data_IF_908683346323
#
_entry.id   IF_908683346323
#
_cell.length_a   1.000
_cell.length_b   1.000
_cell.length_c   1.000
_cell.angle_alpha   90.00
_cell.angle_beta   90.00
_cell.angle_gamma   90.00
#
_symmetry.space_group_name_H-M   'P 1'
#
loop_
_entity.id
_entity.type
_entity.pdbx_description
1 polymer ?
#
# COMPACT_ATOMS: atom_id res chain seq x y z
N UNK A 1 37.08 2.01 -1.90
CA UNK A 1 36.88 1.49 -0.50
C UNK A 1 35.17 2.16 -0.04
N UNK A 2 34.82 3.05 -0.43
CA UNK A 2 33.07 3.60 -0.58
C UNK A 2 32.49 2.61 -1.36
N UNK A 3 32.98 1.86 -2.56
CA UNK A 3 31.83 1.17 -3.50
C UNK A 3 31.52 0.19 -2.99
N UNK A 4 31.96 -0.75 -1.75
CA UNK A 4 31.90 -1.81 -1.70
C UNK A 4 31.36 -2.43 -0.49
N UNK A 5 31.08 -1.02 0.36
CA UNK A 5 29.53 -1.30 1.47
C UNK A 5 28.23 -1.03 1.23
N UNK A 6 27.92 -0.08 -0.40
CA UNK A 6 26.85 0.24 -0.59
C UNK A 6 26.27 -1.02 -1.45
N UNK A 7 26.99 -1.31 -2.96
CA UNK A 7 26.85 -2.39 -3.45
C UNK A 7 26.68 -3.56 -2.86
N UNK A 8 24.89 -4.00 -2.98
CA UNK A 8 24.57 -5.51 -2.77
C UNK A 8 25.08 -6.56 -3.92
N UNK A 9 25.53 -7.70 -3.68
CA UNK A 9 25.75 -8.79 -4.38
C UNK A 9 24.62 -8.56 -5.38
N UNK A 10 24.79 -9.37 -6.68
CA UNK A 10 23.59 -9.70 -7.72
C UNK A 10 22.48 -10.59 -7.26
N UNK A 11 23.44 -11.65 -6.26
CA UNK A 11 22.65 -12.65 -5.58
C UNK A 11 21.26 -11.89 -4.61
N UNK A 12 22.28 -11.46 -3.55
CA UNK A 12 21.21 -10.15 -2.73
C UNK A 12 20.35 -9.49 -3.63
N UNK A 13 20.81 -8.83 -4.25
CA UNK A 13 19.37 -7.77 -5.42
C UNK A 13 18.48 -8.67 -5.47
N UNK A 14 19.08 -9.87 -6.65
CA UNK A 14 17.80 -10.67 -6.82
C UNK A 14 16.59 -11.16 -6.03
N UNK A 15 17.32 -11.72 -4.87
CA UNK A 15 16.87 -12.04 -3.72
C UNK A 15 15.77 -11.07 -3.67
N UNK A 16 16.08 -10.11 -2.81
CA UNK A 16 15.54 -8.76 -1.96
C UNK A 16 14.27 -8.00 -3.66
N UNK A 17 14.48 -8.39 -4.77
CA UNK A 17 13.70 -7.73 -5.64
C UNK A 17 12.30 -9.55 -5.46
N UNK A 18 12.76 -10.68 -5.56
CA UNK A 18 11.72 -11.55 -5.78
C UNK A 18 10.93 -11.34 -4.63
N UNK A 19 11.76 -11.13 -3.53
CA UNK A 19 11.02 -11.58 -1.94
C UNK A 19 9.76 -9.95 -2.11
N UNK A 20 10.37 -9.09 -2.55
CA UNK A 20 9.59 -7.51 -2.96
C UNK A 20 8.13 -7.91 -3.61
N UNK A 21 8.15 -8.50 -5.05
CA UNK A 21 7.70 -9.01 -5.59
C UNK A 21 6.12 -9.73 -5.44
N UNK A 22 7.21 -10.66 -4.65
CA UNK A 22 6.03 -12.02 -3.78
C UNK A 22 4.98 -11.29 -2.95
N UNK A 23 5.56 -10.67 -1.90
CA UNK A 23 5.27 -10.19 -0.88
C UNK A 23 4.47 -8.68 -1.47
N UNK A 24 4.51 -7.93 -2.44
CA UNK A 24 3.65 -6.99 -3.23
C UNK A 24 2.79 -7.63 -3.51
N UNK A 25 2.46 -8.91 -3.55
CA UNK A 25 1.53 -9.63 -4.45
C UNK A 25 0.21 -9.50 -3.09
N UNK A 26 -0.80 -8.66 -3.88
CA UNK A 26 -1.82 -8.01 -3.23
C UNK A 26 -3.14 -8.65 -3.68
N UNK A 27 -3.36 -9.35 -2.24
CA UNK A 27 -4.70 -10.42 -2.12
C UNK A 27 -5.88 -9.63 -1.80
N UNK A 28 -7.21 -10.32 -1.82
CA UNK A 28 -8.40 -10.31 -1.17
C UNK A 28 -7.70 -9.73 0.81
N UNK A 29 -7.43 -10.12 0.81
CA UNK A 29 -6.71 -9.61 2.53
C UNK A 29 -6.53 -8.47 2.64
N UNK A 30 -5.39 -8.10 1.75
CA UNK A 30 -4.86 -6.91 1.64
C UNK A 30 -5.65 -5.38 1.94
N UNK A 31 -7.00 -5.52 0.61
CA UNK A 31 -7.75 -4.61 0.56
C UNK A 31 -8.44 -4.73 1.98
N UNK A 32 -9.11 -5.64 2.44
CA UNK A 32 -10.14 -6.53 3.44
C UNK A 32 -9.49 -5.60 4.71
N UNK A 33 -7.98 -5.40 5.52
CA UNK A 33 -6.92 -5.07 6.12
C UNK A 33 -7.25 -3.50 6.10
N UNK A 34 -6.76 -3.13 4.94
CA UNK A 34 -6.83 -1.49 4.76
C UNK A 34 -7.97 -1.19 4.48
N UNK A 35 -9.32 -1.73 4.28
CA UNK A 35 -10.30 -0.78 4.51
C UNK A 35 -10.83 -0.80 6.59
N UNK A 36 -10.81 -2.10 7.06
CA UNK A 36 -10.70 -2.46 8.70
C UNK A 36 -9.79 -0.98 9.28
N UNK A 37 -8.37 -0.89 8.28
CA UNK A 37 -7.40 0.06 9.01
C UNK A 37 -8.01 1.61 9.12
N UNK A 38 -8.40 1.33 7.35
CA UNK A 38 -9.18 3.13 7.04
C UNK A 38 -10.22 2.93 7.89
N UNK A 39 -11.14 2.38 8.68
CA UNK A 39 -12.37 2.53 9.24
C UNK A 39 -11.99 2.69 10.96
N UNK A 40 -10.98 1.88 11.72
CA UNK A 40 -10.94 2.48 12.63
C UNK A 40 -10.02 3.91 12.62
N UNK A 41 -9.16 4.04 11.52
CA UNK A 41 -8.15 5.39 11.81
C UNK A 41 -9.01 6.36 11.73
N UNK A 42 -10.34 6.29 10.57
CA UNK A 42 -10.99 7.27 10.82
C UNK A 42 -12.00 7.82 11.84
N UNK A 43 -12.21 6.61 12.62
CA UNK A 43 -13.14 6.40 13.75
C UNK A 43 -12.18 7.29 15.01
N UNK A 44 -10.68 6.85 15.22
CA UNK A 44 -10.04 7.14 16.24
C UNK A 44 -9.74 8.85 15.55
N UNK A 45 -9.74 9.71 13.99
CA UNK A 45 -9.52 10.81 14.32
C UNK A 45 -11.42 11.99 14.41
N UNK A 46 -12.25 10.96 14.50
CA UNK A 46 -13.37 11.74 14.51
C UNK A 46 -13.35 11.98 16.11
N UNK A 47 -12.80 11.04 17.30
CA UNK A 47 -12.71 11.13 18.61
C UNK A 47 -11.57 11.44 19.12
N UNK A 48 -10.83 12.22 18.44
CA UNK A 48 -9.36 12.84 18.62
C UNK A 48 -8.34 11.78 19.57
N UNK A 49 -9.17 10.56 19.28
CA UNK A 49 -7.91 9.79 20.37
C UNK A 49 -6.78 9.25 19.28
N UNK A 50 -5.52 9.55 19.67
CA UNK A 50 -4.61 9.37 18.58
C UNK A 50 -4.41 8.04 19.34
N UNK A 51 -4.32 7.29 20.16
CA UNK A 51 -3.96 5.77 20.40
C UNK A 51 -4.92 5.03 19.28
N UNK A 52 -5.99 4.98 19.15
CA UNK A 52 -7.26 4.48 17.84
C UNK A 52 -6.25 4.60 16.88
N UNK A 53 -6.40 6.01 16.49
CA UNK A 53 -5.91 6.29 15.17
C UNK A 53 -4.56 5.84 14.75
N UNK A 54 -3.41 5.67 15.75
CA UNK A 54 -2.26 4.77 15.73
C UNK A 54 -2.70 3.20 15.40
N UNK A 55 -3.21 2.75 16.35
CA UNK A 55 -3.95 1.44 16.01
C UNK A 55 -4.27 1.17 14.69
N UNK A 56 -5.38 1.40 14.03
CA UNK A 56 -5.35 1.42 12.84
C UNK A 56 -4.53 1.42 11.71
N UNK A 57 -3.44 2.22 11.91
CA UNK A 57 -2.41 2.58 11.29
C UNK A 57 -1.05 1.45 10.98
N UNK A 58 -0.99 1.07 12.09
CA UNK A 58 -0.54 -0.50 12.83
C UNK A 58 -1.08 -1.87 11.82
N UNK A 59 -2.24 -1.49 11.55
CA UNK A 59 -2.71 -2.91 10.36
C UNK A 59 -2.71 -2.47 9.15
N UNK A 60 -2.09 -1.10 8.66
CA UNK A 60 -2.36 -0.95 6.89
C UNK A 60 -1.27 -1.42 6.02
N UNK A 61 -1.66 -2.24 5.78
CA UNK A 61 -0.58 -2.95 4.85
C UNK A 61 0.45 -1.75 3.39
N UNK A 62 0.30 -0.69 3.61
CA UNK A 62 0.66 -0.18 2.61
C UNK A 62 2.09 0.24 1.96
N UNK A 63 2.84 -0.65 2.67
CA UNK A 63 4.47 -0.25 2.31
C UNK A 63 5.00 -1.10 1.28
N UNK A 64 4.19 -2.45 0.87
CA UNK A 64 5.18 -2.84 0.02
C UNK A 64 4.64 -1.97 -1.66
N UNK A 65 3.31 -1.59 -1.99
CA UNK A 65 3.22 -0.84 -3.37
C UNK A 65 4.19 0.63 -3.25
N UNK A 66 4.91 1.16 -2.23
CA UNK A 66 5.31 1.99 -2.50
C UNK A 66 6.88 1.41 -2.61
N UNK A 67 7.51 0.44 -2.17
CA UNK A 67 8.66 -0.24 -2.16
C UNK A 67 9.04 -0.34 -3.40
N UNK A 68 7.39 -1.10 -4.02
CA UNK A 68 7.46 -1.81 -5.70
C UNK A 68 7.63 -0.44 -6.42
N UNK A 69 7.13 1.09 -6.46
CA UNK A 69 6.60 1.57 -7.19
C UNK A 69 8.33 2.11 -7.37
N UNK A 70 8.93 2.27 -6.04
CA UNK A 70 10.54 2.65 -5.89
C UNK A 70 11.21 2.00 -6.50
N UNK A 71 11.57 0.72 -6.80
CA UNK A 71 11.96 -0.29 -7.30
C UNK A 71 12.35 -0.60 -8.74
N UNK A 72 10.55 -0.31 -9.22
CA UNK A 72 10.45 -0.15 -10.48
C UNK A 72 11.12 1.50 -11.33
N UNK A 73 10.82 2.34 -10.55
CA UNK A 73 11.19 3.50 -10.81
C UNK A 73 13.03 3.41 -11.06
N UNK A 74 13.76 2.49 -10.27
CA UNK A 74 14.95 2.06 -10.04
C UNK A 74 15.31 1.19 -10.90
N UNK A 75 14.92 0.44 -11.75
CA UNK A 75 14.85 -0.14 -12.95
C UNK A 75 14.56 -0.02 -14.18
N UNK A 76 13.79 1.44 -14.03
CA UNK A 76 12.78 1.66 -15.26
C UNK A 76 12.16 0.82 -15.58
N UNK A 77 11.27 0.05 -15.17
CA UNK A 77 10.64 -1.30 -15.31
C UNK A 77 9.29 -0.05 -15.75
N UNK A 78 8.68 0.16 -16.73
CA UNK A 78 7.34 0.63 -16.91
C UNK A 78 5.92 -0.06 -16.61
N UNK A 79 6.33 -1.42 -16.71
CA UNK A 79 5.51 -2.55 -16.25
C UNK A 79 5.37 -2.71 -14.78
N UNK A 80 6.60 -2.65 -13.86
CA UNK A 80 6.37 -2.29 -12.33
C UNK A 80 5.85 -1.38 -11.62
N UNK A 81 5.91 -0.16 -12.59
CA UNK A 81 5.92 1.48 -12.04
C UNK A 81 4.64 1.19 -12.71
N UNK A 82 3.60 0.99 -13.67
CA UNK A 82 2.21 0.93 -14.05
C UNK A 82 1.75 0.10 -13.28
N UNK A 83 2.00 -1.15 -12.49
CA UNK A 83 1.48 -2.07 -11.20
C UNK A 83 1.05 -1.30 -10.51
N UNK A 84 2.04 -0.74 -9.73
CA UNK A 84 2.90 -0.30 -8.40
C UNK A 84 1.81 0.73 -8.05
N UNK A 85 1.57 2.01 -9.24
CA UNK A 85 0.80 3.28 -8.98
C UNK A 85 -0.76 2.77 -9.42
N UNK A 86 -0.89 1.75 -10.18
CA UNK A 86 -2.75 1.47 -9.73
C UNK A 86 -2.97 0.36 -8.76
N UNK A 87 -1.85 0.18 -7.80
CA UNK A 87 -2.27 -0.62 -6.64
C UNK A 87 -2.33 0.69 -5.66
N UNK A 88 -1.47 1.64 -6.03
CA UNK A 88 -1.28 3.05 -4.64
C UNK A 88 -2.95 3.52 -5.16
N UNK A 89 -3.31 3.91 -6.26
CA UNK A 89 -4.35 4.47 -6.67
C UNK A 89 -5.78 4.14 -6.13
N UNK A 90 -5.70 2.43 -6.45
CA UNK A 90 -6.85 1.89 -5.65
C UNK A 90 -6.78 2.20 -4.49
N UNK A 91 -5.76 1.48 -3.71
CA UNK A 91 -5.78 1.30 -2.24
C UNK A 91 -6.29 3.05 -1.54
N UNK A 92 -5.99 3.90 -2.28
CA UNK A 92 -6.07 5.46 -1.57
C UNK A 92 -7.23 5.72 -1.70
N UNK A 93 -8.16 5.69 -3.07
CA UNK A 93 -9.66 5.20 -3.30
C UNK A 93 -10.32 4.40 -2.18
N UNK A 94 -9.81 3.31 -2.20
CA UNK A 94 -10.56 2.80 -1.17
C UNK A 94 -10.34 3.25 0.54
N UNK A 95 -9.39 3.69 0.76
CA UNK A 95 -9.01 4.44 1.79
C UNK A 95 -10.24 6.06 2.12
N UNK A 96 -9.77 6.59 1.41
CA UNK A 96 -10.83 7.69 1.11
C UNK A 96 -12.33 7.13 1.11
N UNK A 97 -12.85 6.43 0.83
CA UNK A 97 -14.33 5.96 0.32
C UNK A 97 -14.78 5.23 1.41
N UNK A 98 -14.06 4.30 1.95
CA UNK A 98 -14.66 4.35 3.70
C UNK A 98 -14.45 4.98 4.42
N UNK A 99 -13.20 6.08 4.96
CA UNK A 99 -13.37 7.07 5.44
C UNK A 99 -14.20 7.95 5.58
N UNK A 100 -15.01 8.17 4.35
CA UNK A 100 -16.27 9.13 3.90
C UNK A 100 -17.44 8.44 4.26
N UNK A 101 -17.72 7.18 3.82
CA UNK A 101 -18.70 6.23 4.55
C UNK A 101 -18.75 6.61 6.21
N UNK A 102 -17.26 6.14 6.86
CA UNK A 102 -17.64 6.03 8.37
C UNK A 102 -17.50 7.62 8.91
N UNK A 103 -17.22 8.76 7.82
CA UNK A 103 -17.45 10.03 8.42
C UNK A 103 -18.82 10.54 8.31
N UNK A 104 -19.80 10.35 7.23
CA UNK A 104 -20.51 10.67 7.13
C UNK A 104 -21.96 9.91 8.37
N UNK A 105 -21.18 8.78 8.52
CA UNK A 105 -22.32 7.77 9.18
C UNK A 105 -22.05 8.40 10.76
N UNK A 106 -20.91 8.91 11.05
CA UNK A 106 -20.80 9.41 12.22
C UNK A 106 -20.60 11.32 12.29
N UNK A 107 -21.08 11.49 11.42
CA UNK A 107 -21.02 13.55 11.03
C UNK A 107 -21.07 13.89 12.74
N UNK A 108 -22.25 13.72 13.11
CA UNK A 108 -22.51 14.29 14.49
C UNK A 108 -21.79 14.01 15.47
N UNK A 109 -20.39 13.13 15.51
CA UNK A 109 -19.40 13.75 16.37
C UNK A 109 -17.87 14.16 15.85
N UNK A 110 -18.30 15.10 14.79
CA UNK A 110 -16.84 15.35 14.03
C UNK A 110 -16.35 16.97 14.98
N UNK A 111 -15.43 16.34 15.55
CA UNK A 111 -14.69 18.18 16.11
C UNK A 111 -14.31 18.22 15.16
N UNK A 112 -14.19 19.51 14.28
CA UNK A 112 -13.55 20.42 13.02
C UNK A 112 -12.35 21.04 13.18
N UNK A 113 -12.64 21.37 14.70
CA UNK A 113 -10.94 22.01 15.33
C UNK A 113 -9.62 21.27 15.22
N UNK A 114 -9.83 20.09 15.70
CA UNK A 114 -8.50 19.14 15.85
C UNK A 114 -8.19 18.67 14.21
N UNK A 115 -8.73 18.19 13.45
CA UNK A 115 -8.25 18.03 12.67
C UNK A 115 -7.83 18.94 11.29
N UNK A 116 -8.16 20.39 11.57
CA UNK A 116 -7.07 21.75 11.53
C UNK A 116 -5.85 21.93 11.27
N UNK A 117 -5.27 21.36 12.16
CA UNK A 117 -4.32 21.25 13.38
C UNK A 117 -3.34 20.36 12.87
N UNK A 118 -3.60 19.30 12.13
CA UNK A 118 -3.24 18.12 12.07
C UNK A 118 -3.09 17.78 10.76
N UNK A 119 -3.57 18.85 9.86
CA UNK A 119 -3.17 19.11 8.13
C UNK A 119 -2.25 20.15 7.94
N UNK A 120 -1.18 20.48 8.14
CA UNK A 120 -1.08 21.80 7.84
C UNK A 120 0.61 21.23 7.14
N UNK A 121 0.87 21.33 6.13
CA UNK A 121 1.84 21.16 5.67
C UNK A 121 3.10 21.12 6.18
N UNK A 122 3.90 20.54 6.58
CA UNK A 122 4.79 20.63 7.61
C UNK A 122 6.47 19.96 6.88
N UNK A 123 7.70 21.21 6.85
CA UNK A 123 8.85 20.24 6.17
C UNK A 123 9.35 19.17 7.12
N UNK A 124 8.68 19.53 8.51
CA UNK A 124 9.65 18.08 9.20
C UNK A 124 8.59 17.20 8.64
N UNK A 125 7.20 17.02 8.70
CA UNK A 125 6.40 15.73 7.94
C UNK A 125 7.51 15.22 7.11
N UNK A 126 7.76 16.31 6.16
CA UNK A 126 8.38 15.42 4.86
C UNK A 126 9.91 15.16 4.82
N UNK A 127 10.35 15.72 5.73
CA UNK A 127 11.39 14.97 5.95
C UNK A 127 11.71 13.60 6.98
N UNK A 128 10.75 13.44 8.14
CA UNK A 128 10.23 11.96 8.52
C UNK A 128 9.92 11.58 7.25
N UNK A 129 8.98 11.20 6.24
CA UNK A 129 8.51 10.85 5.17
C UNK A 129 9.64 10.05 4.52
N UNK A 130 10.73 11.20 4.17
CA UNK A 130 12.14 10.96 3.36
C UNK A 130 12.28 9.76 4.19
N UNK A 131 13.28 10.02 5.72
CA UNK A 131 13.54 9.36 6.20
C UNK A 131 13.00 7.84 6.42
N UNK A 132 11.83 7.91 6.57
CA UNK A 132 11.29 6.67 6.55
C UNK A 132 11.25 5.72 5.23
N UNK A 133 10.87 6.85 3.83
CA UNK A 133 11.39 5.98 2.63
C UNK A 133 13.09 5.08 2.78
N UNK A 134 14.11 5.62 3.09
CA UNK A 134 15.12 5.40 3.56
C UNK A 134 15.12 4.58 4.31
N UNK A 135 14.60 4.37 5.41
CA UNK A 135 14.82 3.33 6.73
C UNK A 135 14.42 1.93 5.88
N UNK A 136 13.18 1.97 5.43
CA UNK A 136 12.27 1.01 5.19
C UNK A 136 13.29 0.44 3.38
N UNK A 137 13.57 0.83 3.13
CA UNK A 137 14.32 0.20 1.85
C UNK A 137 15.66 -0.10 2.35
N UNK A 138 16.29 0.31 2.92
CA UNK A 138 17.32 -0.13 3.72
C UNK A 138 16.75 -1.28 4.75
N UNK A 139 15.90 -1.69 5.45
CA UNK A 139 15.48 -2.68 5.82
C UNK A 139 15.27 -3.71 5.25
N UNK A 140 14.58 -3.56 4.00
CA UNK A 140 14.77 -4.54 2.93
C UNK A 140 15.31 -4.90 2.15
N UNK A 141 16.75 -4.20 1.61
CA UNK A 141 17.81 -4.47 1.10
C UNK A 141 18.74 -5.55 2.56
N UNK A 142 18.51 -5.06 3.47
CA UNK A 142 19.10 -5.96 4.54
C UNK A 142 17.99 -6.86 5.42
N UNK A 143 17.59 -7.95 4.62
CA UNK A 143 17.08 -8.71 5.22
C UNK A 143 16.88 -9.05 6.50
N UNK A 144 17.78 -9.10 7.14
CA UNK A 144 18.06 -9.52 8.89
C UNK A 144 17.65 -8.16 9.51
N UNK A 145 16.75 -6.97 8.87
CA UNK A 145 16.28 -5.75 9.74
C UNK A 145 14.75 -5.84 9.82
N UNK A 146 14.19 -6.05 10.80
CA UNK A 146 12.77 -5.98 10.33
C UNK A 146 11.79 -4.61 10.21
N UNK A 147 11.61 -4.68 8.40
CA UNK A 147 10.60 -3.71 8.00
C UNK A 147 9.46 -2.65 8.93
N UNK A 148 9.03 -3.86 9.96
CA UNK A 148 7.34 -3.41 10.00
C UNK A 148 7.47 -2.10 11.22
N UNK A 149 8.90 -1.67 11.58
CA UNK A 149 8.55 -0.04 12.80
C UNK A 149 8.88 1.25 11.50
N UNK A 150 9.96 0.74 10.66
CA UNK A 150 9.70 1.31 9.47
C UNK A 150 8.32 1.67 8.34
N UNK A 151 7.88 0.78 8.32
CA UNK A 151 6.80 0.31 7.67
C UNK A 151 5.16 0.74 8.53
N UNK A 152 5.62 1.08 9.62
CA UNK A 152 4.13 1.55 10.34
C UNK A 152 4.85 2.95 10.18
N UNK A 153 6.16 4.11 10.20
CA UNK A 153 5.72 5.24 9.71
C UNK A 153 5.46 5.79 8.47
N UNK A 154 5.89 4.59 7.66
CA UNK A 154 5.27 5.15 6.13
C UNK A 154 3.45 5.50 6.14
N UNK A 155 2.90 4.34 7.18
CA UNK A 155 1.73 4.39 6.95
C UNK A 155 1.19 5.74 7.72
N UNK A 156 1.77 5.81 8.80
CA UNK A 156 1.07 7.38 9.97
C UNK A 156 1.07 8.45 9.09
N UNK A 157 1.87 7.96 7.75
CA UNK A 157 2.30 9.59 7.32
C UNK A 157 1.29 9.33 5.85
N UNK A 158 0.48 8.71 5.31
CA UNK A 158 -0.21 8.15 4.32
C UNK A 158 -1.86 8.11 4.53
N UNK A 159 -2.01 7.08 5.36
CA UNK A 159 -3.52 6.80 6.09
C UNK A 159 -4.57 8.09 6.34
N UNK A 160 -3.93 8.45 7.51
CA UNK A 160 -4.48 10.08 8.06
C UNK A 160 -4.83 10.94 7.19
N UNK A 161 -4.24 11.43 6.58
CA UNK A 161 -4.41 12.64 5.33
C UNK A 161 -5.19 12.45 4.62
N UNK A 162 -5.39 11.31 3.35
CA UNK A 162 -6.28 10.56 3.20
C UNK A 162 -7.83 10.90 4.19
N UNK A 163 -7.76 9.84 5.44
CA UNK A 163 -8.77 9.67 6.14
C UNK A 163 -9.47 11.42 6.33
N UNK A 164 -8.38 12.50 6.37
CA UNK A 164 -8.46 13.51 7.03
C UNK A 164 -9.57 14.35 5.83
N UNK A 165 -8.87 14.20 4.76
CA UNK A 165 -9.59 14.49 3.15
C UNK A 165 -11.22 13.98 3.10
N UNK A 166 -11.41 12.75 3.44
CA UNK A 166 -12.42 12.33 3.33
C UNK A 166 -13.36 13.01 4.70
N UNK A 167 -13.29 13.14 5.54
CA UNK A 167 -13.65 13.67 6.64
C UNK A 167 -14.12 15.48 6.46
N UNK A 168 -12.81 16.19 6.09
CA UNK A 168 -12.97 17.72 5.42
C UNK A 168 -14.10 17.53 4.24
N UNK A 169 -14.61 16.54 3.50
CA UNK A 169 -15.77 16.62 2.20
C UNK A 169 -17.07 16.81 3.38
N UNK A 170 -17.28 15.64 3.86
CA UNK A 170 -18.33 15.57 4.91
C UNK A 170 -18.38 16.76 5.74
N UNK A 171 -17.24 17.60 6.32
CA UNK A 171 -17.60 19.32 6.66
C UNK A 171 -17.92 20.27 5.93
N UNK A 172 -17.69 19.98 4.60
CA UNK A 172 -18.00 20.41 3.01
C UNK A 172 -16.55 22.09 3.67
N UNK A 173 -15.39 21.55 4.07
CA UNK A 173 -14.28 22.28 4.26
C UNK A 173 -13.42 22.36 3.58
N UNK A 174 -13.28 22.98 2.36
CA UNK A 174 -12.33 22.94 1.00
C UNK A 174 -10.63 23.07 1.26
N UNK A 175 -10.63 23.99 2.42
CA UNK A 175 -9.30 23.82 3.28
C UNK A 175 -8.42 22.80 3.92
N UNK A 176 -9.69 22.02 4.48
CA UNK A 176 -9.18 20.94 5.06
C UNK A 176 -8.63 19.60 4.09
N UNK A 177 -9.82 19.50 2.84
CA UNK A 177 -9.95 18.78 2.06
C UNK A 177 -8.14 19.24 0.90
N UNK A 178 -8.15 20.09 0.84
CA UNK A 178 -6.67 20.37 -0.04
C UNK A 178 -5.64 20.43 0.40
N UNK A 179 -5.56 20.76 2.37
CA UNK A 179 -4.18 20.65 2.78
C UNK A 179 -3.94 19.27 3.26
N UNK A 180 -4.90 18.43 3.47
CA UNK A 180 -4.96 17.06 3.58
C UNK A 180 -4.44 16.19 2.44
N UNK A 181 -5.24 16.43 1.03
CA UNK A 181 -4.36 15.87 0.05
C UNK A 181 -3.48 16.18 -0.56
N UNK A 182 -2.62 17.60 -0.10
CA UNK A 182 -1.58 18.22 -0.28
C UNK A 182 -0.40 17.38 0.21
N UNK A 183 -0.56 16.98 1.67
CA UNK A 183 0.55 16.36 2.79
C UNK A 183 0.11 15.00 2.47
N UNK A 184 -0.91 14.24 2.05
CA UNK A 184 -0.85 13.11 1.50
C UNK A 184 0.23 12.96 0.11
N UNK A 185 0.22 13.80 -0.96
CA UNK A 185 1.25 13.65 -2.14
C UNK A 185 2.69 14.03 -1.93
N UNK A 186 3.06 14.87 -0.88
CA UNK A 186 4.24 15.29 -0.23
C UNK A 186 4.88 14.10 0.47
N UNK A 187 3.77 13.16 1.17
CA UNK A 187 4.32 12.54 2.02
C UNK A 187 4.65 10.88 0.68
N UNK A 188 4.05 10.60 0.34
CA UNK A 188 3.62 10.24 -0.82
C UNK A 188 4.92 9.75 -2.01
N UNK A 189 5.37 11.52 -2.24
CA UNK A 189 6.53 11.40 -2.72
C UNK A 189 8.04 11.35 -1.96
N UNK A 190 8.23 11.54 -0.87
CA UNK A 190 9.24 12.35 0.03
C UNK A 190 9.59 10.22 0.59
N UNK A 191 8.21 9.80 0.56
CA UNK A 191 8.80 8.12 0.95
C UNK A 191 9.23 7.59 -0.63
N UNK A 192 8.65 7.69 -1.71
CA UNK A 192 9.31 7.15 -2.25
C UNK A 192 10.62 7.39 -2.97
N UNK A 193 11.31 8.84 -2.78
CA UNK A 193 12.31 9.39 -3.12
C UNK A 193 12.96 9.09 -2.28
N UNK A 194 13.15 8.77 -0.46
CA UNK A 194 13.73 7.90 0.02
C UNK A 194 13.86 6.78 -0.34
N UNK A 195 13.26 5.71 -0.76
CA UNK A 195 13.62 4.73 -1.27
C UNK A 195 13.74 4.66 -2.06
N UNK A 196 14.19 5.02 -3.25
CA UNK A 196 14.84 5.35 -4.96
C UNK A 196 16.11 6.04 -4.24
N UNK A 197 16.43 6.60 -3.81
CA UNK A 197 18.00 6.66 -2.98
C UNK A 197 18.75 5.67 -2.04
N UNK A 198 17.91 4.43 -1.64
CA UNK A 198 18.56 3.62 -0.95
C UNK A 198 19.02 2.86 -2.02
N UNK A 199 17.72 1.98 -3.01
CA UNK A 199 17.75 0.75 -4.35
C UNK A 199 19.20 1.27 -5.68
N UNK A 200 19.05 2.72 -6.00
CA UNK A 200 19.74 3.53 -6.48
C UNK A 200 21.23 3.34 -6.15
N UNK A 201 21.66 3.33 -4.90
CA UNK A 201 23.07 3.16 -4.15
C UNK A 201 23.38 1.77 -3.75
N UNK A 202 22.35 0.85 -4.05
CA UNK A 202 22.78 -0.91 -3.86
C UNK A 202 22.66 -1.23 -5.34
N UNK A 203 22.41 -0.15 -6.16
CA UNK A 203 22.49 -0.94 -7.24
C UNK A 203 21.53 -1.84 -8.28
N UNK A 204 20.63 -1.29 -7.83
CA UNK A 204 19.39 -1.97 -8.47
C UNK A 204 19.05 -1.64 -9.92
N UNK A 205 19.70 -0.44 -10.60
CA UNK A 205 18.99 -0.36 -11.73
C UNK A 205 19.57 -1.23 -12.39
N UNK A 206 20.21 -2.36 -12.74
CA UNK A 206 20.61 -3.04 -13.88
C UNK A 206 19.69 -4.33 -13.61
N UNK A 207 18.38 -4.72 -12.88
CA UNK A 207 17.73 -5.93 -12.50
C UNK A 207 15.98 -5.57 -13.73
N UNK A 208 16.31 -4.61 -14.38
CA UNK A 208 15.19 -4.89 -15.19
C UNK A 208 14.40 -5.33 -15.94
N UNK A 209 15.19 -6.44 -16.41
CA UNK A 209 14.86 -8.09 -16.88
C UNK A 209 14.14 -9.26 -16.29
N UNK A 210 15.01 -9.08 -14.92
CA UNK A 210 14.74 -10.11 -13.68
C UNK A 210 13.31 -9.53 -13.18
N UNK A 211 12.80 -8.28 -12.94
CA UNK A 211 11.99 -8.10 -12.65
C UNK A 211 11.11 -8.10 -13.69
N UNK A 212 10.54 -7.56 -14.80
CA UNK A 212 9.47 -7.74 -15.88
C UNK A 212 9.55 -9.11 -15.79
N UNK A 213 10.55 -10.60 -15.84
CA UNK A 213 10.21 -12.00 -16.04
C UNK A 213 9.35 -12.64 -14.74
N UNK A 214 9.90 -11.67 -13.71
CA UNK A 214 8.60 -12.47 -12.34
C UNK A 214 7.86 -11.72 -12.32
N UNK A 215 7.44 -10.68 -12.91
CA UNK A 215 6.11 -9.94 -13.02
C UNK A 215 5.20 -10.73 -14.04
N UNK A 216 5.73 -11.21 -15.27
CA UNK A 216 5.32 -11.78 -16.17
C UNK A 216 4.91 -13.81 -15.50
N UNK A 217 5.76 -14.14 -15.09
CA UNK A 217 5.46 -15.12 -14.39
C UNK A 217 4.69 -15.14 -13.61
N UNK A 218 4.56 -14.64 -12.29
CA UNK A 218 3.35 -14.11 -11.32
C UNK A 218 1.66 -14.28 -12.14
N UNK A 219 1.98 -13.23 -13.29
CA UNK A 219 0.61 -13.28 -13.91
C UNK A 219 -0.03 -14.82 -14.81
N UNK A 220 1.25 -15.46 -14.52
CA UNK A 220 1.05 -16.54 -15.82
C UNK A 220 0.43 -17.54 -14.70
N UNK A 221 0.86 -17.29 -13.43
CA UNK A 221 0.53 -18.42 -12.55
C UNK A 221 -0.81 -18.16 -11.71
N UNK A 222 -1.69 -16.44 -11.59
CA UNK A 222 -2.66 -16.44 -11.58
C UNK A 222 -3.72 -16.80 -12.42
N UNK A 223 -3.13 -16.61 -13.94
CA UNK A 223 -4.17 -17.17 -15.08
C UNK A 223 -4.75 -18.88 -14.85
N UNK A 224 -3.26 -19.50 -14.85
CA UNK A 224 -3.69 -20.78 -14.76
C UNK A 224 -4.65 -20.95 -13.43
N UNK A 225 -4.02 -20.67 -12.27
CA UNK A 225 -5.12 -20.95 -10.96
C UNK A 225 -6.46 -20.36 -11.20
N UNK A 226 -6.35 -19.36 -11.56
CA UNK A 226 -7.96 -18.76 -12.23
C UNK A 226 -8.51 -19.60 -12.87
N UNK A 227 -7.67 -20.35 -14.29
CA UNK A 227 -8.47 -21.17 -15.05
C UNK A 227 -8.61 -22.29 -14.57
N UNK A 228 -7.92 -23.36 -13.74
CA UNK A 228 -8.16 -24.20 -12.75
C UNK A 228 -9.43 -24.01 -11.74
N UNK A 229 -9.57 -22.82 -11.19
CA UNK A 229 -10.74 -22.86 -10.38
C UNK A 229 -11.91 -22.26 -10.87
N UNK A 230 -12.16 -21.73 -12.24
CA UNK A 230 -13.05 -22.06 -12.85
C UNK A 230 -13.42 -23.60 -13.53
N UNK A 231 -12.81 -24.08 -13.72
CA UNK A 231 -13.20 -25.14 -14.68
C UNK A 231 -12.99 -26.33 -13.50
N UNK A 232 -12.57 -26.19 -11.55
CA UNK A 232 -13.06 -26.93 -10.03
C UNK A 232 -14.73 -26.32 -10.35
N UNK A 233 -15.06 -25.24 -10.41
CA UNK A 233 -16.21 -24.42 -10.31
C UNK A 233 -17.72 -24.85 -11.36
N UNK A 234 -17.01 -25.14 -12.89
CA UNK A 234 -17.52 -25.56 -14.16
C UNK A 234 -17.99 -26.95 -13.36
N UNK A 235 -17.05 -28.65 -12.97
CA UNK A 235 -17.05 -29.44 -13.05
C UNK A 235 -18.63 -29.93 -11.42
N UNK A 236 -18.36 -28.88 -10.28
CA UNK A 236 -19.34 -29.11 -9.52
C UNK A 236 -20.30 -28.58 -9.68
N UNK A 237 -21.08 -27.60 -10.82
CA UNK A 237 -22.20 -27.37 -11.42
C UNK A 237 -23.00 -28.44 -11.90
N UNK A 238 -21.91 -29.05 -12.99
CA UNK A 238 -22.81 -30.45 -13.68
C UNK A 238 -22.77 -31.40 -13.50
N UNK A 239 -22.34 -31.35 -11.58
CA UNK A 239 -22.55 -32.60 -10.63
C UNK A 239 -23.30 -32.21 -10.00
N UNK A 240 -23.74 -31.11 -9.31
CA UNK A 240 -25.11 -31.00 -8.84
C UNK A 240 -26.37 -30.51 -9.90
N UNK A 241 -26.51 -30.36 -11.21
CA UNK A 241 -27.43 -30.50 -11.73
C UNK A 241 -27.97 -31.87 -12.31
N UNK A 242 -26.72 -32.59 -12.36
CA UNK A 242 -26.36 -34.50 -12.45
C UNK A 242 -27.31 -35.03 -11.59
N UNK A 243 -27.04 -34.46 -10.16
CA UNK A 243 -28.03 -35.23 -9.09
C UNK A 243 -29.47 -34.53 -9.19
N UNK A 244 -29.86 -33.11 -9.53
CA UNK A 244 -31.26 -32.85 -9.89
C UNK A 244 -31.90 -33.42 -10.34
N UNK A 245 -31.27 -33.57 -11.44
CA UNK A 245 -31.94 -34.21 -12.92
C UNK A 245 -32.79 -35.96 -12.41
N UNK A 246 -31.10 -36.74 -11.99
CA UNK A 246 -31.75 -37.88 -10.90
C UNK A 246 -33.05 -37.99 -10.15
N UNK A 247 -32.62 -36.94 -9.33
CA UNK A 247 -34.01 -37.04 -8.06
C UNK A 247 -35.24 -36.60 -8.34
N UNK A 248 -35.11 -35.81 -9.67
CA UNK A 248 -36.57 -35.78 -10.22
C UNK A 248 -37.64 -36.68 -11.10
N UNK A 249 -36.69 -37.84 -10.86
CA UNK A 249 -36.80 -39.32 -11.50
C UNK A 249 -37.15 -40.34 -11.21
N UNK A 250 -37.36 -40.21 -9.82
CA UNK A 250 -37.75 -40.90 -8.38
C UNK A 250 -39.04 -40.37 -7.44
#
# INVERSE_FOLDING_TARGET
>A
MFKTFFVASFLEQQASLSQLLHESHIKVDFYFLLALASFITTLGMITDDVGVTVGGIFIAPLLLPLLSLAMGIVTMSALAIGRATRIILKSSALIFGVSLITAFLFSNNVVGSEILLRIKPDLIMLLIAFASGVAVAYSWVKQDLSAALPGVAVSVSLLPPLAAAAIGVVMLNRIVVAGALTMFMMNLAATVVGAILVFSLYGFARLQREEEEKIAEEKYEEKIQHDALVQVAKMKARKKAKVITETNFL
#
